data_IF_731959962474
#
_entry.id   IF_731959962474
#
_cell.length_a   1.000
_cell.length_b   1.000
_cell.length_c   1.000
_cell.angle_alpha   90.00
_cell.angle_beta   90.00
_cell.angle_gamma   90.00
#
_symmetry.space_group_name_H-M   'P 1'
#
loop_
_entity.id
_entity.type
_entity.pdbx_description
1 polymer ?
#
# COMPACT_ATOMS: atom_id res chain seq x y z
N UNK A 1 -89.10 -29.75 28.89
CA UNK A 1 -89.26 -30.81 27.96
C UNK A 1 -88.33 -30.17 26.81
N UNK A 2 -87.58 -31.52 26.31
CA UNK A 2 -86.77 -31.42 25.24
C UNK A 2 -87.53 -30.45 24.02
N UNK A 3 -86.28 -29.58 23.49
CA UNK A 3 -86.80 -29.31 22.21
C UNK A 3 -87.49 -30.21 21.28
N UNK A 4 -88.19 -29.62 20.40
CA UNK A 4 -88.55 -30.60 19.61
C UNK A 4 -89.59 -29.73 18.38
N UNK A 5 -89.06 -29.98 17.08
CA UNK A 5 -89.56 -28.92 16.26
C UNK A 5 -90.44 -30.13 15.01
N UNK A 6 -92.02 -28.81 15.09
CA UNK A 6 -93.21 -29.13 14.22
C UNK A 6 -93.20 -28.51 13.32
N UNK A 7 -93.89 -28.99 12.20
CA UNK A 7 -94.67 -28.35 10.64
C UNK A 7 -95.99 -28.27 11.82
N UNK A 8 -96.61 -27.04 11.22
CA UNK A 8 -98.57 -27.25 11.59
C UNK A 8 -98.88 -26.59 10.28
N UNK A 9 -99.79 -27.39 9.53
CA UNK A 9 -100.52 -26.71 8.31
C UNK A 9 -102.43 -26.93 8.52
N UNK A 10 -102.82 -25.26 8.78
CA UNK A 10 -104.02 -25.42 8.71
C UNK A 10 -104.94 -26.70 7.69
N UNK A 11 -105.73 -27.99 8.27
CA UNK A 11 -106.51 -28.27 7.26
C UNK A 11 -108.03 -27.52 7.39
N UNK A 12 -108.57 -27.19 6.11
CA UNK A 12 -109.70 -27.02 5.25
C UNK A 12 -110.68 -27.87 5.32
N UNK A 13 -112.12 -27.18 4.84
CA UNK A 13 -113.49 -28.46 4.27
C UNK A 13 -114.43 -27.15 4.03
N UNK A 14 -114.49 -27.22 2.51
CA UNK A 14 -115.42 -26.21 2.28
C UNK A 14 -115.08 -24.85 2.43
N UNK A 15 -113.65 -24.35 2.99
CA UNK A 15 -113.55 -22.87 3.23
C UNK A 15 -113.09 -22.80 4.66
N UNK A 16 -114.21 -23.58 5.65
CA UNK A 16 -113.74 -23.33 7.00
C UNK A 16 -112.67 -24.14 7.82
N UNK A 17 -111.92 -23.84 8.63
CA UNK A 17 -110.98 -24.27 8.96
C UNK A 17 -111.41 -25.78 10.29
N UNK A 18 -111.10 -26.80 9.82
CA UNK A 18 -111.31 -27.57 10.47
C UNK A 18 -110.26 -28.69 11.80
N UNK A 19 -109.40 -27.71 11.45
CA UNK A 19 -108.38 -28.27 12.57
C UNK A 19 -106.99 -28.03 12.19
N UNK A 20 -105.85 -28.50 12.75
CA UNK A 20 -104.00 -28.51 12.15
C UNK A 20 -103.85 -29.84 12.21
N UNK A 21 -103.24 -30.10 11.06
CA UNK A 21 -102.13 -31.20 10.76
C UNK A 21 -100.86 -30.59 11.46
N UNK A 22 -100.47 -31.20 12.65
CA UNK A 22 -99.19 -31.29 13.19
C UNK A 22 -98.17 -32.41 12.94
N UNK A 23 -96.84 -32.35 11.85
CA UNK A 23 -96.02 -32.90 12.22
C UNK A 23 -94.80 -32.93 12.89
N UNK A 24 -93.98 -33.87 13.34
CA UNK A 24 -93.11 -33.90 14.00
C UNK A 24 -91.89 -33.91 13.29
N UNK A 25 -90.72 -32.99 12.98
CA UNK A 25 -89.78 -33.03 12.02
C UNK A 25 -88.45 -33.19 12.91
N UNK A 26 -87.93 -34.36 12.55
CA UNK A 26 -86.77 -35.17 13.45
C UNK A 26 -85.67 -34.20 13.22
N UNK A 27 -85.11 -33.32 14.11
CA UNK A 27 -84.50 -32.57 14.44
C UNK A 27 -82.94 -33.26 14.53
N UNK A 28 -82.27 -34.48 14.57
CA UNK A 28 -81.55 -35.31 14.22
C UNK A 28 -81.29 -35.40 13.13
N UNK A 29 -81.87 -35.38 12.03
CA UNK A 29 -81.24 -34.98 10.69
C UNK A 29 -80.70 -34.05 10.72
N UNK A 30 -81.38 -32.59 10.82
CA UNK A 30 -80.66 -31.52 10.73
C UNK A 30 -79.47 -31.20 10.84
N UNK A 31 -79.00 -31.73 12.84
CA UNK A 31 -78.17 -32.18 13.78
C UNK A 31 -77.21 -32.92 12.97
N UNK A 32 -77.12 -34.08 12.14
CA UNK A 32 -76.17 -34.83 12.07
C UNK A 32 -75.71 -34.10 10.53
N UNK A 33 -76.59 -33.68 9.71
CA UNK A 33 -75.62 -32.42 8.72
C UNK A 33 -74.93 -31.99 8.65
N UNK A 34 -75.61 -30.56 10.08
CA UNK A 34 -74.91 -29.76 10.62
C UNK A 34 -73.59 -30.34 11.08
N UNK A 35 -73.52 -31.40 11.71
CA UNK A 35 -72.31 -31.41 12.32
C UNK A 35 -71.54 -32.71 11.75
N UNK A 36 -72.08 -33.04 10.35
CA UNK A 36 -71.68 -34.06 9.41
C UNK A 36 -71.20 -35.44 10.35
N UNK A 37 -72.51 -35.98 10.95
CA UNK A 37 -72.25 -36.91 11.95
C UNK A 37 -71.29 -36.91 13.12
N UNK A 38 -70.73 -35.79 13.46
CA UNK A 38 -69.59 -35.67 13.97
C UNK A 38 -68.04 -35.93 13.59
N UNK A 39 -68.12 -36.11 12.19
CA UNK A 39 -67.08 -36.56 11.19
C UNK A 39 -66.01 -34.84 11.12
N UNK A 40 -66.11 -33.82 12.00
CA UNK A 40 -65.95 -32.34 11.82
C UNK A 40 -64.21 -32.13 11.06
N UNK A 41 -63.52 -33.17 11.13
CA UNK A 41 -61.73 -32.92 10.97
C UNK A 41 -61.98 -33.77 9.32
N UNK A 42 -62.91 -34.73 8.90
CA UNK A 42 -62.85 -35.34 7.69
C UNK A 42 -63.45 -34.42 6.71
N UNK A 43 -64.64 -33.39 7.13
CA UNK A 43 -65.20 -32.96 6.39
C UNK A 43 -64.15 -31.43 6.07
N UNK A 44 -63.19 -30.79 6.77
CA UNK A 44 -62.31 -30.48 6.73
C UNK A 44 -62.98 -29.43 7.24
N UNK A 45 -63.31 -29.21 8.33
CA UNK A 45 -63.59 -28.51 9.58
C UNK A 45 -62.05 -28.51 10.66
N UNK A 46 -61.24 -29.05 10.42
CA UNK A 46 -60.31 -29.18 11.59
C UNK A 46 -60.36 -29.39 13.10
N UNK A 47 -59.85 -28.89 13.80
CA UNK A 47 -60.28 -29.03 15.54
C UNK A 47 -60.85 -27.84 16.04
N UNK A 48 -61.03 -27.23 15.45
CA UNK A 48 -61.58 -25.75 15.94
C UNK A 48 -63.15 -25.60 15.11
N UNK A 49 -63.73 -26.15 13.70
CA UNK A 49 -64.60 -25.87 12.79
C UNK A 49 -65.39 -26.31 13.51
N UNK A 50 -66.50 -25.83 13.43
CA UNK A 50 -68.28 -26.33 13.58
C UNK A 50 -68.84 -24.96 12.34
N UNK A 51 -70.14 -25.97 12.44
CA UNK A 51 -71.44 -25.12 11.57
C UNK A 51 -72.36 -25.88 11.99
N UNK A 52 -73.22 -24.34 12.03
CA UNK A 52 -74.75 -24.57 13.26
C UNK A 52 -75.79 -23.40 12.29
N UNK A 53 -76.44 -23.51 12.82
CA UNK A 53 -77.64 -23.04 12.38
C UNK A 53 -78.46 -21.90 13.38
N UNK A 54 -78.60 -20.84 12.89
CA UNK A 54 -79.49 -19.57 14.18
C UNK A 54 -80.90 -19.30 13.68
N UNK A 55 -81.89 -19.59 14.88
CA UNK A 55 -82.69 -19.00 13.68
C UNK A 55 -82.79 -16.77 13.84
N UNK A 56 -83.65 -16.44 13.56
CA UNK A 56 -84.35 -15.17 13.76
C UNK A 56 -84.53 -14.89 15.11
N UNK A 57 -84.57 -15.77 16.37
CA UNK A 57 -85.11 -15.31 17.16
C UNK A 57 -83.27 -15.46 18.14
N UNK A 58 -82.72 -15.50 17.43
CA UNK A 58 -80.69 -15.63 17.76
C UNK A 58 -80.64 -16.98 18.62
N UNK A 59 -81.33 -18.00 18.63
CA UNK A 59 -81.41 -19.57 19.16
C UNK A 59 -80.85 -20.29 18.22
N UNK A 60 -79.74 -21.36 18.75
CA UNK A 60 -79.31 -22.39 17.61
C UNK A 60 -80.75 -23.16 17.24
N UNK A 61 -80.16 -23.97 16.14
CA UNK A 61 -81.31 -24.80 15.71
C UNK A 61 -80.84 -26.33 15.29
N UNK A 62 -79.45 -26.35 15.26
CA UNK A 62 -78.71 -27.71 15.38
C UNK A 62 -77.78 -27.19 16.73
N UNK A 63 -77.10 -28.53 17.09
CA UNK A 63 -76.39 -28.64 18.38
C UNK A 63 -74.92 -27.97 17.75
N UNK A 64 -74.16 -26.88 18.64
CA UNK A 64 -72.67 -27.05 19.27
C UNK A 64 -72.00 -27.62 19.13
N UNK A 65 -70.82 -28.00 18.10
CA UNK A 65 -69.46 -28.79 17.95
C UNK A 65 -69.15 -29.31 19.82
N UNK A 66 -68.98 -27.87 19.98
CA UNK A 66 -68.45 -27.75 21.63
C UNK A 66 -69.23 -28.69 22.64
N UNK A 67 -70.20 -28.23 22.24
CA UNK A 67 -70.97 -29.23 23.81
C UNK A 67 -71.26 -30.83 23.20
N UNK A 68 -71.41 -30.89 22.12
CA UNK A 68 -70.93 -32.07 21.47
C UNK A 68 -69.98 -33.09 22.09
N UNK A 69 -68.93 -31.83 21.87
CA UNK A 69 -67.41 -32.98 22.02
C UNK A 69 -67.06 -33.09 23.79
N UNK A 70 -67.33 -31.80 24.44
CA UNK A 70 -67.00 -31.47 25.52
C UNK A 70 -68.45 -31.13 26.30
N UNK A 71 -69.92 -31.54 26.96
CA UNK A 71 -70.82 -30.60 27.78
C UNK A 71 -70.18 -29.96 28.47
N UNK A 72 -69.11 -30.37 29.88
CA UNK A 72 -69.46 -29.58 30.69
C UNK A 72 -68.46 -28.66 30.56
N UNK A 73 -67.14 -28.91 29.54
CA UNK A 73 -66.28 -27.03 29.33
C UNK A 73 -67.21 -26.68 28.82
N UNK A 74 -68.24 -27.18 27.91
CA UNK A 74 -68.98 -25.95 26.99
C UNK A 74 -69.91 -25.45 27.94
N UNK A 75 -70.84 -25.78 29.15
CA UNK A 75 -70.93 -25.15 30.43
C UNK A 75 -70.53 -23.99 31.05
N UNK A 76 -69.52 -24.87 31.12
CA UNK A 76 -68.34 -23.25 31.75
C UNK A 76 -67.75 -21.92 30.83
N UNK A 77 -68.06 -22.74 29.72
CA UNK A 77 -67.82 -21.28 28.41
C UNK A 77 -68.72 -20.44 28.64
N UNK A 78 -70.19 -21.22 28.50
CA UNK A 78 -71.01 -20.56 28.80
C UNK A 78 -71.47 -19.22 30.20
N UNK A 79 -70.61 -20.15 30.71
CA UNK A 79 -70.91 -19.40 32.38
C UNK A 79 -70.13 -17.99 32.16
N UNK A 80 -68.35 -18.56 31.62
CA UNK A 80 -68.04 -17.02 31.64
C UNK A 80 -68.18 -16.01 30.61
N UNK A 81 -69.21 -16.44 30.01
CA UNK A 81 -69.65 -15.65 29.03
C UNK A 81 -71.27 -14.70 29.62
N UNK A 82 -71.32 -15.20 30.94
CA UNK A 82 -72.66 -14.60 31.39
C UNK A 82 -73.89 -15.31 31.22
N UNK A 83 -73.87 -16.60 30.78
CA UNK A 83 -75.47 -17.18 30.21
C UNK A 83 -76.29 -17.32 31.58
N UNK A 84 -77.57 -17.09 31.54
CA UNK A 84 -78.12 -16.92 32.12
C UNK A 84 -78.21 -18.91 33.02
N UNK A 85 -78.32 -18.78 34.53
CA UNK A 85 -78.02 -20.01 35.19
C UNK A 85 -78.91 -20.96 34.51
N UNK A 86 -80.51 -20.56 34.79
CA UNK A 86 -81.66 -21.57 34.04
C UNK A 86 -81.23 -21.84 32.62
N UNK A 87 -80.80 -21.23 31.66
CA UNK A 87 -80.32 -21.69 30.33
C UNK A 87 -79.13 -23.03 30.39
N UNK A 88 -78.09 -22.78 31.24
CA UNK A 88 -76.70 -23.53 31.41
C UNK A 88 -77.54 -24.84 31.98
N UNK A 89 -78.36 -24.82 32.84
CA UNK A 89 -78.73 -25.86 33.67
C UNK A 89 -80.14 -26.75 32.55
N UNK A 90 -80.32 -26.25 31.54
CA UNK A 90 -81.57 -26.69 30.46
C UNK A 90 -80.29 -27.55 29.91
N UNK A 91 -79.47 -26.81 29.06
CA UNK A 91 -78.62 -27.41 28.20
C UNK A 91 -77.69 -28.41 29.19
N UNK A 92 -77.21 -28.26 30.18
CA UNK A 92 -76.71 -29.79 31.05
C UNK A 92 -77.81 -30.58 30.84
N UNK A 93 -79.01 -30.50 31.41
CA UNK A 93 -79.97 -31.62 31.62
C UNK A 93 -80.78 -32.39 30.26
N UNK A 94 -80.71 -31.30 28.89
CA UNK A 94 -81.01 -32.15 28.07
C UNK A 94 -79.97 -32.07 27.08
N UNK A 95 -78.72 -32.06 27.55
CA UNK A 95 -77.55 -32.54 26.46
C UNK A 95 -77.76 -31.78 24.72
N UNK A 96 -78.19 -30.61 25.00
CA UNK A 96 -78.53 -30.01 23.44
C UNK A 96 -78.04 -28.22 23.49
N UNK A 97 -77.70 -27.54 22.86
CA UNK A 97 -77.76 -26.65 22.41
C UNK A 97 -79.08 -25.87 21.53
N UNK A 98 -79.78 -26.94 21.14
CA UNK A 98 -81.05 -25.96 20.49
C UNK A 98 -82.07 -25.51 20.90
N UNK A 99 -82.33 -24.13 20.16
CA UNK A 99 -83.56 -23.19 21.18
C UNK A 99 -82.69 -22.90 22.86
N UNK A 100 -81.44 -23.42 23.54
CA UNK A 100 -81.30 -22.80 24.31
C UNK A 100 -79.86 -21.90 24.19
N UNK A 101 -79.12 -22.12 23.30
CA UNK A 101 -77.79 -21.27 22.62
C UNK A 101 -78.42 -19.82 22.41
N UNK A 102 -78.09 -18.75 22.44
CA UNK A 102 -77.87 -17.49 22.45
C UNK A 102 -76.92 -17.35 21.22
N UNK A 103 -76.87 -16.82 19.70
CA UNK A 103 -75.62 -16.36 19.19
C UNK A 103 -76.20 -15.08 18.34
N UNK A 104 -76.00 -14.14 19.15
CA UNK A 104 -75.75 -12.71 18.57
C UNK A 104 -74.72 -12.06 18.37
N UNK A 105 -73.90 -12.51 17.21
CA UNK A 105 -72.56 -12.35 16.93
C UNK A 105 -72.53 -11.36 15.48
N UNK A 106 -72.11 -10.53 15.48
CA UNK A 106 -71.99 -9.76 13.62
C UNK A 106 -72.20 -10.54 12.71
N UNK A 107 -71.95 -11.57 12.49
CA UNK A 107 -72.23 -12.65 11.58
C UNK A 107 -73.25 -13.18 11.12
N UNK A 108 -73.88 -13.17 12.97
CA UNK A 108 -75.53 -13.85 12.56
C UNK A 108 -76.13 -12.17 12.67
N UNK A 109 -76.05 -11.51 12.90
CA UNK A 109 -76.85 -9.86 12.24
C UNK A 109 -76.53 -9.60 10.96
N UNK A 110 -75.93 -9.75 10.66
CA UNK A 110 -74.72 -9.74 8.93
C UNK A 110 -76.11 -10.80 7.99
N UNK A 111 -76.12 -12.03 8.19
CA UNK A 111 -77.11 -12.81 7.82
C UNK A 111 -78.09 -12.99 7.78
N UNK A 112 -78.84 -12.24 8.68
CA UNK A 112 -80.09 -11.90 9.35
C UNK A 112 -80.65 -10.95 8.18
N UNK A 113 -79.80 -10.23 7.76
CA UNK A 113 -79.88 -8.59 7.22
C UNK A 113 -79.65 -9.05 5.67
N UNK A 114 -79.93 -10.24 5.66
CA UNK A 114 -79.33 -11.27 3.80
C UNK A 114 -78.21 -11.23 3.11
N UNK A 115 -77.40 -10.51 4.14
CA UNK A 115 -75.64 -10.53 3.62
C UNK A 115 -75.11 -11.80 4.18
N UNK A 116 -74.75 -12.04 2.75
CA UNK A 116 -73.66 -13.36 2.59
C UNK A 116 -72.26 -12.77 2.68
N UNK A 117 -71.45 -13.43 3.59
CA UNK A 117 -69.91 -12.96 3.49
C UNK A 117 -69.17 -14.15 4.34
N UNK A 118 -67.70 -13.85 4.51
CA UNK A 118 -66.50 -14.11 5.34
C UNK A 118 -66.27 -13.83 5.89
N UNK A 119 -65.97 -13.29 6.91
CA UNK A 119 -65.25 -12.41 7.93
C UNK A 119 -64.43 -12.57 8.90
N UNK A 120 -63.43 -11.95 9.42
CA UNK A 120 -62.80 -12.26 11.13
C UNK A 120 -64.04 -11.57 12.12
N UNK A 121 -64.80 -12.41 12.98
CA UNK A 121 -65.51 -12.06 13.92
C UNK A 121 -65.48 -12.48 15.37
N UNK A 122 -65.77 -12.36 16.52
CA UNK A 122 -65.97 -13.18 17.54
C UNK A 122 -67.22 -14.02 17.69
N UNK A 123 -66.99 -15.42 17.77
CA UNK A 123 -68.25 -16.31 18.09
C UNK A 123 -68.95 -16.05 18.92
N UNK A 124 -69.95 -17.02 19.52
CA UNK A 124 -70.84 -17.09 20.74
C UNK A 124 -69.88 -17.76 22.11
N UNK A 125 -68.67 -18.05 21.64
CA UNK A 125 -67.63 -18.20 22.79
C UNK A 125 -66.99 -16.99 23.09
N UNK A 126 -66.69 -15.82 22.59
CA UNK A 126 -65.96 -14.86 22.42
C UNK A 126 -64.70 -15.41 21.87
N UNK A 127 -64.71 -16.11 20.84
CA UNK A 127 -63.09 -16.33 20.29
C UNK A 127 -63.17 -16.13 18.72
N UNK A 128 -62.44 -15.09 18.25
CA UNK A 128 -61.85 -14.82 17.36
C UNK A 128 -61.79 -15.78 16.02
N UNK A 129 -63.00 -16.32 15.15
CA UNK A 129 -63.03 -17.24 14.30
C UNK A 129 -62.97 -16.28 12.43
N UNK A 130 -62.87 -17.23 12.03
CA UNK A 130 -62.85 -16.95 10.62
C UNK A 130 -64.68 -17.41 10.39
N UNK A 131 -65.53 -17.47 10.19
CA UNK A 131 -66.55 -16.96 10.07
C UNK A 131 -67.48 -16.56 8.70
N UNK A 132 -68.30 -17.76 8.16
CA UNK A 132 -68.81 -17.63 6.91
C UNK A 132 -70.14 -17.73 7.44
N UNK A 133 -71.11 -16.83 6.76
CA UNK A 133 -72.54 -17.15 7.26
C UNK A 133 -73.07 -16.77 5.67
N UNK A 134 -74.49 -17.45 5.88
CA UNK A 134 -74.92 -17.14 4.68
C UNK A 134 -76.88 -17.29 5.35
N UNK A 135 -77.44 -16.25 5.01
CA UNK A 135 -79.22 -16.87 5.02
C UNK A 135 -79.72 -17.83 4.18
N UNK A 136 -80.47 -19.07 5.18
CA UNK A 136 -81.46 -19.45 4.13
C UNK A 136 -82.31 -19.04 3.68
N UNK A 137 -82.60 -19.52 2.31
CA UNK A 137 -83.96 -19.44 1.56
C UNK A 137 -84.67 -20.01 1.82
N UNK A 138 -85.49 -20.72 2.56
CA UNK A 138 -86.52 -21.38 2.82
C UNK A 138 -87.69 -20.67 3.51
N UNK A 139 -88.88 -21.18 2.33
CA UNK A 139 -89.92 -20.16 2.35
C UNK A 139 -90.60 -20.55 3.79
N UNK A 140 -91.22 -19.23 4.61
CA UNK A 140 -91.68 -19.21 5.87
C UNK A 140 -90.88 -19.48 7.11
N UNK A 141 -89.36 -19.80 7.04
CA UNK A 141 -88.24 -19.86 7.74
C UNK A 141 -87.08 -18.81 7.70
N UNK A 142 -87.14 -17.93 9.12
CA UNK A 142 -86.07 -17.01 8.85
C UNK A 142 -84.58 -17.66 9.88
N UNK A 143 -83.99 -18.44 8.73
CA UNK A 143 -82.55 -19.23 9.79
C UNK A 143 -81.65 -18.54 8.86
N UNK A 144 -80.07 -18.67 9.79
CA UNK A 144 -79.14 -18.31 8.99
C UNK A 144 -78.04 -19.62 9.21
N UNK A 145 -77.07 -20.10 8.42
CA UNK A 145 -76.20 -20.88 8.41
C UNK A 145 -74.96 -20.22 8.82
N UNK A 146 -74.25 -20.59 9.64
CA UNK A 146 -72.83 -20.32 9.88
C UNK A 146 -71.63 -21.41 9.83
N UNK A 147 -70.50 -21.38 9.18
CA UNK A 147 -69.39 -22.42 9.27
C UNK A 147 -68.20 -21.34 10.08
N UNK A 148 -67.50 -21.83 11.09
CA UNK A 148 -66.49 -21.03 11.53
C UNK A 148 -65.08 -21.76 12.07
N UNK A 149 -64.29 -21.41 11.89
CA UNK A 149 -62.94 -22.03 12.77
C UNK A 149 -62.17 -21.03 13.38
N UNK A 150 -61.62 -21.56 14.66
CA UNK A 150 -60.88 -20.41 15.04
C UNK A 150 -59.82 -19.45 14.22
N UNK A 151 -59.88 -18.32 14.37
CA UNK A 151 -58.48 -17.28 13.72
C UNK A 151 -57.09 -18.46 13.82
N UNK A 152 -57.06 -18.92 15.16
CA UNK A 152 -55.43 -19.50 15.26
C UNK A 152 -55.16 -20.68 14.98
N UNK A 153 -56.08 -21.50 14.16
CA UNK A 153 -55.85 -22.99 13.34
C UNK A 153 -55.94 -22.03 11.86
N UNK A 154 -57.06 -21.53 11.64
CA UNK A 154 -56.79 -20.99 10.06
C UNK A 154 -55.58 -20.26 9.79
N UNK A 155 -55.04 -19.41 11.01
CA UNK A 155 -54.08 -18.54 10.49
C UNK A 155 -52.41 -19.18 10.95
N UNK A 156 -52.55 -20.61 11.65
CA UNK A 156 -51.05 -21.37 12.59
C UNK A 156 -50.35 -21.34 10.96
N UNK A 157 -50.80 -22.08 9.61
CA UNK A 157 -49.80 -22.59 9.04
C UNK A 157 -49.16 -20.83 7.94
N UNK A 158 -49.57 -19.88 8.21
CA UNK A 158 -49.15 -18.37 7.85
C UNK A 158 -48.25 -18.12 8.60
N UNK A 159 -48.71 -18.00 10.05
CA UNK A 159 -47.71 -17.92 11.21
C UNK A 159 -46.40 -18.57 11.17
N UNK A 160 -46.92 -19.95 11.29
CA UNK A 160 -45.50 -20.81 10.51
C UNK A 160 -44.17 -20.67 9.56
N UNK A 161 -45.24 -20.35 8.81
CA UNK A 161 -44.46 -19.78 7.52
C UNK A 161 -43.68 -18.42 7.68
N UNK A 162 -43.99 -17.76 7.85
CA UNK A 162 -43.88 -16.22 8.42
C UNK A 162 -42.52 -16.57 9.62
N UNK A 163 -42.91 -17.29 10.42
CA UNK A 163 -41.23 -17.83 11.22
C UNK A 163 -40.31 -18.16 10.12
N UNK A 164 -40.49 -19.57 9.42
CA UNK A 164 -39.59 -20.28 8.59
C UNK A 164 -38.75 -18.97 7.81
N UNK A 165 -39.80 -18.28 7.21
CA UNK A 165 -38.75 -17.00 6.51
C UNK A 165 -38.02 -16.26 7.08
N UNK A 166 -38.34 -15.95 8.05
CA UNK A 166 -37.60 -14.99 9.32
C UNK A 166 -36.52 -15.69 9.31
N UNK A 167 -36.33 -17.12 9.75
CA UNK A 167 -35.21 -17.70 10.29
C UNK A 167 -34.25 -17.96 8.94
N UNK A 168 -34.88 -18.39 7.88
CA UNK A 168 -34.18 -18.60 6.64
C UNK A 168 -33.34 -17.11 6.55
N UNK A 169 -34.29 -16.21 6.21
CA UNK A 169 -33.55 -14.68 6.02
C UNK A 169 -32.34 -14.42 6.80
N UNK A 170 -32.77 -14.73 8.06
CA UNK A 170 -31.76 -14.34 9.78
C UNK A 170 -30.38 -15.32 9.00
N UNK A 171 -30.66 -16.16 8.67
CA UNK A 171 -29.21 -17.16 8.24
C UNK A 171 -28.74 -16.77 7.38
N UNK A 172 -29.05 -16.80 6.22
CA UNK A 172 -28.67 -16.13 4.52
C UNK A 172 -27.99 -14.69 4.70
N UNK A 173 -28.27 -13.76 5.62
CA UNK A 173 -27.73 -12.34 6.27
C UNK A 173 -26.65 -13.00 7.36
N UNK A 174 -26.32 -13.98 7.64
CA UNK A 174 -25.21 -14.09 8.99
C UNK A 174 -24.32 -14.51 7.80
N UNK A 175 -24.34 -15.46 6.78
CA UNK A 175 -23.42 -16.41 5.85
C UNK A 175 -22.87 -15.31 5.02
N UNK A 176 -23.63 -14.16 4.36
CA UNK A 176 -23.30 -12.91 3.74
C UNK A 176 -22.46 -12.44 4.51
N UNK A 177 -22.21 -11.93 5.64
CA UNK A 177 -21.35 -11.02 6.57
C UNK A 177 -19.91 -11.81 6.68
N UNK A 178 -20.29 -13.34 7.06
CA UNK A 178 -19.20 -14.16 7.17
C UNK A 178 -18.84 -14.38 5.84
N UNK A 179 -18.95 -14.66 4.90
CA UNK A 179 -18.37 -14.95 3.59
C UNK A 179 -17.88 -13.30 3.00
N UNK A 180 -18.34 -12.26 3.35
CA UNK A 180 -17.88 -11.48 2.84
C UNK A 180 -16.52 -10.74 3.64
N UNK A 181 -16.97 -11.13 5.21
CA UNK A 181 -15.41 -11.24 6.26
C UNK A 181 -13.92 -11.80 5.68
N UNK A 182 -14.34 -13.30 5.21
CA UNK A 182 -13.76 -14.20 4.82
C UNK A 182 -12.72 -13.62 3.40
N UNK A 183 -13.85 -13.12 2.19
CA UNK A 183 -13.05 -12.58 1.31
C UNK A 183 -12.20 -10.79 1.28
N UNK A 184 -12.79 -10.62 2.55
CA UNK A 184 -12.05 -9.45 3.16
C UNK A 184 -10.82 -9.58 3.85
N UNK A 185 -10.39 -10.58 4.40
CA UNK A 185 -9.08 -11.35 4.68
C UNK A 185 -8.58 -12.22 3.98
N UNK A 186 -8.95 -12.62 3.22
CA UNK A 186 -8.08 -13.60 2.30
C UNK A 186 -7.83 -13.06 1.34
N UNK A 187 -8.46 -11.61 0.35
CA UNK A 187 -7.98 -11.33 -1.09
C UNK A 187 -7.64 -9.91 -0.77
N UNK A 188 -8.65 -9.00 -0.06
CA UNK A 188 -8.58 -7.50 -0.29
C UNK A 188 -6.96 -7.32 0.32
N UNK A 189 -7.11 -7.91 1.67
CA UNK A 189 -6.00 -7.12 2.38
C UNK A 189 -4.77 -7.33 2.00
N UNK A 190 -4.40 -8.54 1.44
CA UNK A 190 -2.94 -8.90 0.78
C UNK A 190 -2.81 -7.49 -0.60
N UNK A 191 -3.42 -7.35 -0.93
CA UNK A 191 -3.91 -6.66 -2.65
C UNK A 191 -3.68 -5.31 -1.60
N UNK A 192 -4.34 -4.31 -0.75
CA UNK A 192 -4.24 -3.50 -0.27
C UNK A 192 -2.31 -3.03 0.11
N UNK A 193 -1.91 -4.10 0.95
CA UNK A 193 -0.63 -4.25 1.64
C UNK A 193 0.25 -4.55 0.14
N UNK A 194 0.54 -4.53 -0.77
CA UNK A 194 0.55 -4.78 -2.40
C UNK A 194 0.72 -3.34 -2.81
N UNK A 195 -0.05 -3.05 -2.69
CA UNK A 195 -0.55 -1.43 -3.44
C UNK A 195 0.31 -0.54 -2.26
N UNK A 196 0.12 -0.63 -1.46
CA UNK A 196 0.78 0.54 -0.38
C UNK A 196 2.18 0.49 -0.56
N UNK A 197 2.83 -0.51 -0.52
CA UNK A 197 4.02 -0.92 -0.34
C UNK A 197 4.73 -0.34 -2.41
N UNK A 198 3.93 -0.57 -2.82
CA UNK A 198 4.46 -0.53 -4.55
C UNK A 198 4.39 1.41 -4.16
N UNK A 199 3.72 1.94 -3.48
CA UNK A 199 3.53 3.26 -3.75
C UNK A 199 4.64 3.56 -2.82
N UNK A 200 5.27 3.56 -1.78
CA UNK A 200 6.35 3.65 -0.98
C UNK A 200 7.78 3.21 -1.69
N UNK A 201 7.60 2.14 -2.45
CA UNK A 201 8.95 2.01 -3.84
C UNK A 201 9.24 3.11 -4.57
N UNK A 202 7.86 3.24 -5.17
CA UNK A 202 7.82 4.59 -6.04
C UNK A 202 8.16 5.99 -5.52
N UNK A 203 8.01 5.78 -4.01
CA UNK A 203 8.71 7.62 -3.41
C UNK A 203 10.14 7.00 -3.08
N UNK A 204 10.86 5.89 -3.68
CA UNK A 204 12.43 5.72 -3.14
C UNK A 204 12.65 4.86 -1.60
N UNK A 205 11.32 5.02 -0.79
CA UNK A 205 11.19 3.76 0.07
C UNK A 205 11.67 2.54 -0.34
N UNK A 206 12.98 2.15 -0.39
CA UNK A 206 13.50 0.42 -0.45
C UNK A 206 13.41 -0.58 0.67
N UNK A 207 13.24 -0.06 2.05
CA UNK A 207 13.27 -1.07 2.84
C UNK A 207 12.20 -1.21 3.04
N UNK A 208 11.07 -1.06 2.20
CA UNK A 208 9.77 -1.70 2.35
C UNK A 208 9.50 -3.16 2.22
N UNK A 209 9.00 -4.14 2.98
CA UNK A 209 9.23 -5.52 2.78
C UNK A 209 7.61 -5.70 3.31
N UNK A 210 6.49 -7.01 1.97
CA UNK A 210 5.37 -6.97 1.89
C UNK A 210 5.31 -8.60 2.73
N UNK A 211 5.23 -9.16 3.92
CA UNK A 211 4.87 -10.20 4.37
C UNK A 211 3.23 -10.64 4.19
N UNK A 212 2.58 -11.49 3.20
CA UNK A 212 1.48 -12.08 2.89
C UNK A 212 1.68 -13.53 3.71
N UNK A 213 1.13 -14.19 4.41
CA UNK A 213 0.98 -15.37 4.31
C UNK A 213 -0.03 -16.25 3.53
N UNK A 214 0.27 -15.88 2.26
CA UNK A 214 -0.79 -16.28 1.33
C UNK A 214 -0.14 -17.87 0.79
N UNK A 215 -0.53 -18.57 1.15
CA UNK A 215 0.25 -20.18 -0.38
C UNK A 215 -0.66 -20.08 -1.26
N UNK A 216 -1.16 -18.88 -2.26
CA UNK A 216 -1.40 -18.92 -3.34
C UNK A 216 -0.91 -17.72 -3.89
N UNK A 217 -1.24 -17.65 -5.39
CA UNK A 217 -0.62 -16.67 -6.52
C UNK A 217 -0.28 -15.15 -6.04
N UNK A 218 -0.89 -14.99 -4.58
CA UNK A 218 -0.74 -13.70 -4.10
C UNK A 218 0.57 -13.84 -3.31
N UNK A 219 0.42 -14.91 -2.74
CA UNK A 219 2.04 -15.02 -1.50
C UNK A 219 2.97 -14.79 -2.94
N UNK A 220 2.70 -15.78 -3.45
CA UNK A 220 3.96 -15.61 -5.30
C UNK A 220 4.10 -14.33 -5.65
N UNK A 221 3.00 -13.18 -5.86
CA UNK A 221 3.26 -12.38 -6.35
C UNK A 221 4.29 -11.23 -5.48
N UNK A 222 3.80 -11.38 -3.71
CA UNK A 222 4.57 -10.80 -2.92
C UNK A 222 5.73 -11.01 -2.60
N UNK A 223 6.15 -12.07 -3.02
CA UNK A 223 7.66 -12.81 -2.78
C UNK A 223 8.35 -12.38 -4.26
N UNK A 224 8.04 -12.26 -5.47
CA UNK A 224 8.17 -11.59 -6.39
C UNK A 224 8.56 -10.43 -6.32
N UNK A 225 7.73 -9.32 -5.58
CA UNK A 225 7.39 -7.69 -5.35
C UNK A 225 8.70 -7.55 -4.74
N UNK A 226 8.88 -8.52 -3.18
CA UNK A 226 10.27 -8.00 -2.60
C UNK A 226 11.61 -8.72 -3.04
N UNK A 227 11.66 -9.37 -4.28
CA UNK A 227 12.55 -10.07 -4.98
C UNK A 227 13.14 -8.54 -5.76
N UNK A 228 11.99 -7.90 -6.51
CA UNK A 228 12.29 -7.11 -7.60
C UNK A 228 13.00 -5.46 -6.41
N UNK A 229 12.19 -5.70 -6.04
CA UNK A 229 13.14 -4.20 -4.50
C UNK A 229 14.14 -4.54 -4.09
N UNK A 230 14.54 -5.58 -3.34
CA UNK A 230 16.01 -5.96 -3.44
C UNK A 230 16.81 -5.95 -4.44
N UNK A 231 16.51 -6.15 -5.39
CA UNK A 231 17.37 -5.97 -6.55
C UNK A 231 17.29 -4.78 -7.02
N UNK A 232 16.23 -4.08 -6.88
CA UNK A 232 16.73 -2.35 -6.88
C UNK A 232 17.66 -2.01 -6.10
N UNK A 233 17.34 -2.02 -4.81
CA UNK A 233 18.21 -1.60 -3.73
C UNK A 233 20.00 -2.22 -4.08
N UNK A 234 19.89 -3.22 -4.58
CA UNK A 234 21.11 -3.77 -4.71
C UNK A 234 22.15 -3.05 -6.09
N UNK A 235 21.14 -2.64 -7.09
CA UNK A 235 21.69 -1.70 -8.37
C UNK A 235 21.84 -0.38 -7.99
N UNK A 236 21.08 0.21 -7.24
CA UNK A 236 21.28 1.40 -6.95
C UNK A 236 23.01 1.83 -5.88
N UNK A 237 22.74 0.85 -5.04
CA UNK A 237 23.93 0.90 -4.11
C UNK A 237 25.22 0.89 -5.10
N UNK A 238 25.29 -0.57 -6.16
CA UNK A 238 26.01 -0.92 -6.89
C UNK A 238 26.46 0.47 -7.96
N UNK A 239 25.67 1.03 -8.58
CA UNK A 239 25.63 2.47 -9.52
C UNK A 239 26.28 3.65 -8.17
N UNK A 240 26.04 3.35 -7.32
CA UNK A 240 26.27 4.68 -6.22
C UNK A 240 28.27 4.47 -6.38
N UNK A 241 28.09 3.01 -5.73
CA UNK A 241 29.85 2.65 -5.81
C UNK A 241 30.66 2.87 -6.89
N UNK A 242 29.85 2.65 -8.21
CA UNK A 242 31.00 2.68 -9.36
C UNK A 242 30.62 3.63 -9.92
N UNK A 243 29.96 4.94 -9.50
CA UNK A 243 29.83 6.59 -9.82
C UNK A 243 31.43 6.86 -8.71
N UNK A 244 31.42 6.55 -7.13
CA UNK A 244 32.31 6.82 -6.20
C UNK A 244 33.56 6.17 -7.03
N UNK A 245 34.19 5.42 -7.91
CA UNK A 245 35.00 4.77 -8.13
C UNK A 245 35.49 5.48 -9.42
N UNK A 246 34.66 5.90 -10.17
CA UNK A 246 34.79 6.61 -11.65
C UNK A 246 35.21 7.59 -11.35
N UNK A 247 34.52 8.57 -10.40
CA UNK A 247 34.97 9.49 -9.57
C UNK A 247 36.31 9.98 -9.57
N UNK A 248 36.81 8.94 -8.34
CA UNK A 248 38.19 9.10 -7.59
C UNK A 248 39.37 8.59 -8.94
N UNK A 249 39.07 7.53 -9.82
CA UNK A 249 39.51 7.30 -10.83
C UNK A 249 40.28 8.66 -11.90
N UNK A 250 38.77 9.47 -12.17
CA UNK A 250 38.73 10.64 -12.81
C UNK A 250 39.37 11.88 -12.37
N UNK A 251 39.83 12.01 -10.96
CA UNK A 251 40.39 12.99 -10.24
C UNK A 251 42.04 12.52 -10.02
N UNK A 252 42.47 10.95 -10.36
CA UNK A 252 43.57 10.92 -10.06
C UNK A 252 44.42 11.51 -11.71
N UNK A 253 43.79 11.92 -12.78
CA UNK A 253 44.19 12.05 -14.06
C UNK A 253 43.96 13.38 -14.30
N UNK A 254 43.11 14.10 -13.81
CA UNK A 254 42.71 15.62 -13.84
C UNK A 254 42.46 16.06 -12.19
N UNK A 255 43.04 17.51 -12.28
CA UNK A 255 42.39 18.55 -11.12
C UNK A 255 40.86 18.31 -10.93
N UNK A 256 40.37 18.86 -10.18
CA UNK A 256 38.88 18.51 -9.60
C UNK A 256 38.27 19.41 -10.33
N UNK A 257 38.74 20.87 -9.98
CA UNK A 257 38.07 21.81 -10.96
C UNK A 257 38.39 21.79 -13.00
N UNK A 258 39.24 21.09 -13.21
CA UNK A 258 39.31 20.44 -14.75
C UNK A 258 38.13 19.69 -14.88
N UNK A 259 37.87 18.36 -14.06
CA UNK A 259 37.35 17.59 -14.05
C UNK A 259 35.55 17.75 -14.30
N UNK A 260 35.34 18.40 -13.34
CA UNK A 260 33.60 18.97 -13.25
C UNK A 260 34.00 20.30 -14.45
N UNK A 261 34.46 20.77 -14.80
CA UNK A 261 34.45 21.01 -16.41
C UNK A 261 34.46 20.59 -17.49
N UNK A 262 34.95 19.35 -17.31
CA UNK A 262 34.67 18.29 -18.79
C UNK A 262 33.67 17.71 -18.08
N UNK A 263 32.87 17.07 -17.38
CA UNK A 263 31.87 16.52 -16.97
C UNK A 263 30.38 17.80 -17.46
N UNK A 264 30.59 18.62 -17.51
CA UNK A 264 29.69 19.65 -17.64
C UNK A 264 29.17 20.16 -18.80
N UNK A 265 30.48 19.37 -19.81
CA UNK A 265 30.55 19.26 -21.56
C UNK A 265 31.15 20.12 -21.59
N UNK A 266 32.11 20.58 -21.67
CA UNK A 266 33.24 21.83 -21.74
C UNK A 266 34.22 20.84 -23.16
N UNK A 267 34.17 21.17 -23.99
CA UNK A 267 35.04 20.92 -25.11
C UNK A 267 36.40 21.22 -25.00
N UNK A 268 36.62 22.66 -24.99
CA UNK A 268 37.95 22.97 -25.19
C UNK A 268 38.53 24.25 -23.27
N UNK A 269 39.13 23.44 -22.85
CA UNK A 269 39.03 23.91 -21.72
C UNK A 269 40.98 24.27 -21.79
N UNK A 270 40.90 25.61 -21.45
CA UNK A 270 42.42 26.23 -22.13
C UNK A 270 42.01 26.81 -20.89
N UNK A 271 42.87 28.00 -20.20
CA UNK A 271 42.85 28.76 -19.02
C UNK A 271 44.75 29.44 -19.00
N UNK A 272 44.17 30.89 -18.99
CA UNK A 272 45.50 31.31 -18.87
C UNK A 272 46.45 31.79 -17.87
N UNK A 273 47.16 31.73 -16.92
CA UNK A 273 47.36 32.11 -15.73
C UNK A 273 48.73 32.54 -16.20
N UNK A 274 48.54 34.18 -15.59
CA UNK A 274 49.41 35.44 -15.97
C UNK A 274 50.93 35.14 -15.39
N UNK A 275 50.70 34.53 -14.23
CA UNK A 275 51.74 34.44 -13.34
C UNK A 275 52.33 32.91 -12.63
N UNK A 276 52.86 31.85 -13.05
CA UNK A 276 53.06 30.43 -12.09
C UNK A 276 54.30 30.14 -12.23
N UNK A 277 54.98 29.19 -11.55
CA UNK A 277 56.93 29.04 -11.37
C UNK A 277 56.02 27.27 -12.08
N UNK A 278 57.01 27.18 -13.04
CA UNK A 278 57.05 25.87 -13.80
C UNK A 278 58.63 25.75 -13.50
N UNK A 279 58.51 23.72 -12.42
CA UNK A 279 59.96 22.98 -11.98
C UNK A 279 59.63 21.78 -13.31
N UNK A 280 60.78 21.74 -13.90
CA UNK A 280 61.46 20.66 -14.21
C UNK A 280 62.68 20.10 -13.39
N UNK A 281 62.73 18.75 -13.48
CA UNK A 281 63.75 17.70 -12.85
C UNK A 281 63.87 16.98 -13.71
N UNK A 282 64.95 16.18 -13.33
CA UNK A 282 65.64 15.69 -14.36
C UNK A 282 66.71 14.59 -13.65
N UNK A 283 66.96 13.16 -13.91
CA UNK A 283 67.58 12.37 -13.77
C UNK A 283 68.92 12.41 -14.57
N UNK A 284 70.24 12.90 -13.85
CA UNK A 284 71.72 12.59 -14.53
C UNK A 284 72.18 11.50 -14.51
N UNK A 285 72.48 11.44 -16.13
CA UNK A 285 72.99 10.19 -16.80
C UNK A 285 72.20 8.62 -16.84
N UNK A 286 70.76 9.11 -16.52
CA UNK A 286 69.48 8.41 -16.75
C UNK A 286 69.58 7.27 -17.96
N UNK A 287 70.63 8.43 -19.32
CA UNK A 287 70.23 7.35 -20.29
C UNK A 287 71.76 5.74 -19.94
N UNK A 288 72.20 6.33 -19.38
CA UNK A 288 73.36 5.30 -19.33
C UNK A 288 72.84 4.06 -18.19
N UNK A 289 72.30 4.48 -16.89
CA UNK A 289 71.48 3.88 -15.79
C UNK A 289 70.69 2.50 -16.80
N UNK A 290 69.44 3.06 -17.83
CA UNK A 290 68.65 2.70 -18.33
C UNK A 290 69.33 1.38 -19.20
N UNK A 291 70.55 1.53 -19.77
CA UNK A 291 71.47 0.25 -20.13
C UNK A 291 71.78 -0.62 -19.73
N UNK A 292 72.35 -0.49 -18.78
CA UNK A 292 73.23 -0.96 -17.08
C UNK A 292 72.41 -2.02 -16.43
N UNK A 293 70.50 -1.55 -15.93
CA UNK A 293 69.74 -2.06 -15.35
C UNK A 293 68.89 -2.81 -16.18
N UNK A 294 68.18 -3.73 -15.39
CA UNK A 294 66.68 -4.11 -16.23
C UNK A 294 65.40 -3.48 -16.40
N UNK A 295 65.12 -3.24 -17.70
CA UNK A 295 63.89 -2.38 -17.50
C UNK A 295 62.67 -2.33 -16.77
N UNK A 296 62.70 -3.79 -16.08
CA UNK A 296 61.31 -3.53 -14.95
C UNK A 296 62.04 -2.90 -13.56
N UNK A 297 63.51 -3.15 -13.70
CA UNK A 297 64.03 -2.93 -12.24
C UNK A 297 63.78 -1.72 -12.63
N UNK A 298 64.43 -0.55 -13.70
CA UNK A 298 64.38 0.94 -13.66
C UNK A 298 63.17 1.48 -13.44
N UNK A 299 61.88 0.90 -13.75
CA UNK A 299 60.43 1.33 -13.64
C UNK A 299 59.76 1.03 -12.02
N UNK A 300 60.77 0.27 -11.36
CA UNK A 300 60.27 0.35 -10.25
C UNK A 300 61.19 1.48 -9.30
N UNK A 301 62.33 1.76 -9.66
CA UNK A 301 63.29 2.39 -9.22
C UNK A 301 62.49 4.04 -9.44
N UNK A 302 61.72 4.00 -10.37
CA UNK A 302 61.60 5.64 -10.85
C UNK A 302 60.26 5.61 -10.63
N UNK A 303 59.64 5.20 -10.35
CA UNK A 303 58.33 4.53 -9.43
C UNK A 303 58.73 4.86 -8.15
N UNK A 304 59.69 4.48 -6.88
CA UNK A 304 59.74 5.18 -6.18
C UNK A 304 60.62 6.07 -5.54
N UNK A 305 61.13 6.82 -6.60
CA UNK A 305 61.92 8.49 -6.31
C UNK A 305 60.44 9.52 -6.63
N UNK A 306 59.84 9.11 -8.03
CA UNK A 306 58.20 9.98 -8.09
C UNK A 306 57.08 9.77 -7.44
N UNK A 307 57.45 8.87 -6.73
CA UNK A 307 56.47 8.91 -5.29
C UNK A 307 57.18 9.75 -4.07
N UNK A 308 58.05 9.90 -4.02
CA UNK A 308 58.32 10.67 -3.20
C UNK A 308 58.61 11.99 -3.39
N UNK A 309 58.38 12.15 -4.78
CA UNK A 309 57.90 13.69 -5.26
C UNK A 309 56.69 14.08 -5.82
N UNK A 310 55.68 12.90 -5.49
CA UNK A 310 54.27 12.99 -5.31
C UNK A 310 54.24 13.82 -4.23
N UNK A 311 54.48 12.92 -3.51
CA UNK A 311 54.36 13.29 -1.51
C UNK A 311 54.86 14.98 -1.51
N UNK A 312 55.61 15.95 -1.88
CA UNK A 312 56.49 16.99 -1.81
C UNK A 312 55.52 17.50 -2.52
N UNK A 313 54.66 17.44 -3.87
CA UNK A 313 53.97 18.34 -4.43
C UNK A 313 52.87 18.47 -3.73
N UNK A 314 52.22 17.38 -2.71
CA UNK A 314 50.95 17.54 -2.44
C UNK A 314 51.20 18.17 -0.85
N UNK A 315 52.48 18.41 -0.13
CA UNK A 315 52.62 18.71 0.87
C UNK A 315 52.98 19.91 0.51
N UNK A 316 53.29 20.93 -0.61
CA UNK A 316 53.67 22.13 -1.54
C UNK A 316 52.35 22.71 -1.89
N UNK A 317 51.44 21.75 -2.54
CA UNK A 317 50.51 22.16 -2.86
C UNK A 317 50.62 22.41 -4.55
N UNK A 318 51.87 21.64 -4.98
CA UNK A 318 52.23 21.77 -6.43
C UNK A 318 51.45 21.07 -7.27
N UNK A 319 50.97 20.89 -8.46
CA UNK A 319 50.15 20.48 -9.43
C UNK A 319 51.47 19.28 -9.85
N UNK A 320 51.44 18.48 -9.97
CA UNK A 320 52.03 17.81 -10.76
C UNK A 320 51.39 17.42 -11.96
N UNK A 321 52.50 18.09 -13.14
CA UNK A 321 51.66 17.75 -14.75
C UNK A 321 51.59 16.86 -16.15
N UNK A 322 53.54 16.05 -15.73
CA UNK A 322 53.76 14.88 -16.31
C UNK A 322 55.18 14.55 -16.00
N UNK A 323 55.21 12.92 -16.32
CA UNK A 323 56.46 12.71 -16.64
C UNK A 323 56.80 12.49 -17.57
N UNK A 324 58.16 12.98 -17.86
CA UNK A 324 58.62 12.54 -19.14
C UNK A 324 60.05 11.96 -19.41
N UNK A 325 59.83 10.42 -19.45
CA UNK A 325 60.81 9.34 -19.18
C UNK A 325 61.05 9.38 -17.57
N UNK A 326 62.46 10.22 -17.74
CA UNK A 326 63.25 10.19 -16.03
C UNK A 326 63.31 11.84 -15.67
N UNK A 327 62.48 12.82 -16.49
CA UNK A 327 62.20 13.93 -15.71
C UNK A 327 60.77 14.09 -15.58
N UNK A 328 60.47 14.78 -14.63
CA UNK A 328 59.17 15.26 -13.57
C UNK A 328 59.23 16.64 -13.92
N UNK A 329 57.97 16.85 -14.41
CA UNK A 329 57.08 18.35 -14.79
C UNK A 329 55.79 18.52 -13.69
N UNK A 330 56.44 19.90 -12.63
CA UNK A 330 55.22 20.29 -11.88
C UNK A 330 55.13 22.12 -11.85
N UNK A 331 53.85 22.17 -11.81
CA UNK A 331 53.91 23.49 -11.63
C UNK A 331 53.44 24.04 -10.29
N UNK A 332 53.64 25.31 -9.72
CA UNK A 332 53.20 26.26 -8.16
C UNK A 332 52.21 27.03 -9.14
N UNK A 333 50.97 27.69 -9.00
CA UNK A 333 50.10 28.68 -8.81
C UNK A 333 49.02 28.17 -9.80
N UNK A 334 49.04 27.30 -10.13
CA UNK A 334 47.53 26.62 -10.94
C UNK A 334 47.46 25.18 -10.01
N UNK A 335 46.04 24.52 -10.37
CA UNK A 335 44.79 25.17 -11.46
C UNK A 335 44.43 26.31 -10.21
N UNK A 336 44.75 26.71 -9.19
CA UNK A 336 44.20 27.68 -8.56
C UNK A 336 45.48 28.79 -8.42
N UNK A 337 45.43 29.87 -8.83
CA UNK A 337 46.33 31.24 -8.76
C UNK A 337 47.16 31.10 -7.35
N UNK A 338 47.70 31.55 -7.33
CA UNK A 338 48.68 31.62 -5.78
C UNK A 338 49.95 32.56 -6.28
N UNK A 339 50.01 33.47 -5.36
CA UNK A 339 51.02 34.71 -5.15
C UNK A 339 52.34 34.12 -4.78
N UNK A 340 52.62 33.11 -3.87
CA UNK A 340 53.45 32.23 -3.38
C UNK A 340 53.70 30.88 -4.16
N UNK A 341 53.98 30.95 -5.15
CA UNK A 341 53.89 29.90 -6.19
C UNK A 341 55.49 29.71 -6.26
N UNK A 342 56.22 30.91 -6.85
CA UNK A 342 57.94 30.47 -7.01
C UNK A 342 58.23 30.28 -5.31
N UNK A 343 57.80 30.57 -4.73
CA UNK A 343 58.20 30.02 -2.91
C UNK A 343 57.79 28.69 -2.49
N UNK A 344 56.72 27.80 -3.56
CA UNK A 344 56.28 26.51 -3.25
C UNK A 344 57.43 25.81 -4.26
N UNK A 345 57.43 26.21 -5.03
CA UNK A 345 58.54 25.69 -6.15
C UNK A 345 59.75 25.26 -5.68
N UNK A 346 60.75 27.03 -5.25
CA UNK A 346 61.83 26.25 -4.45
C UNK A 346 61.93 25.60 -3.42
N UNK A 347 60.57 25.54 -2.23
CA UNK A 347 60.75 24.72 -1.16
C UNK A 347 60.54 23.36 -1.66
N UNK A 348 59.81 22.75 -3.00
CA UNK A 348 59.64 21.40 -3.84
C UNK A 348 60.82 21.05 -4.07
N UNK A 349 61.55 22.19 -4.64
CA UNK A 349 62.74 21.83 -5.45
C UNK A 349 63.74 21.32 -4.41
N UNK A 350 63.81 21.87 -3.01
CA UNK A 350 64.89 22.23 -2.17
C UNK A 350 64.77 19.98 -1.47
N UNK A 351 63.12 20.29 -1.40
CA UNK A 351 62.95 18.89 -1.09
C UNK A 351 63.36 17.49 -1.25
N UNK A 352 63.25 17.95 -3.07
CA UNK A 352 63.81 16.78 -4.09
C UNK A 352 65.16 16.74 -3.47
N UNK A 353 65.33 17.48 -4.33
CA UNK A 353 67.90 17.13 -3.92
C UNK A 353 67.86 16.52 -1.90
N UNK A 354 66.96 16.95 -1.42
CA UNK A 354 66.62 15.92 -0.05
C UNK A 354 66.34 14.59 -0.30
N UNK A 355 65.38 14.64 -0.54
CA UNK A 355 64.38 13.24 -0.87
C UNK A 355 65.10 12.58 -1.58
N UNK A 356 66.03 13.00 -2.89
CA UNK A 356 66.77 12.13 -3.57
C UNK A 356 68.17 11.44 -2.78
N UNK A 357 68.63 12.06 -1.98
CA UNK A 357 69.73 12.06 -0.82
C UNK A 357 69.20 10.67 0.16
N UNK A 358 68.30 11.03 0.20
CA UNK A 358 67.42 9.75 1.14
C UNK A 358 67.51 8.75 0.41
N UNK A 359 66.36 8.71 -0.60
CA UNK A 359 65.82 7.39 -1.34
C UNK A 359 67.23 6.61 -1.79
N UNK A 360 68.82 7.46 -2.27
CA UNK A 360 69.75 6.82 -2.38
C UNK A 360 70.24 6.29 -1.25
N UNK A 361 70.26 6.98 -0.13
CA UNK A 361 70.77 5.85 1.08
C UNK A 361 69.58 4.40 1.11
N UNK A 362 68.71 4.77 0.86
CA UNK A 362 67.80 3.47 1.28
C UNK A 362 67.57 2.24 0.17
N UNK A 363 67.86 3.13 -1.38
CA UNK A 363 68.30 1.84 -2.28
C UNK A 363 69.59 1.96 -2.78
N UNK A 364 70.75 2.45 -1.90
CA UNK A 364 72.25 2.06 -2.46
C UNK A 364 72.56 2.62 -3.68
N UNK A 365 72.06 3.48 -4.33
CA UNK A 365 72.10 4.27 -5.34
C UNK A 365 72.78 5.35 -5.59
N UNK A 366 72.95 5.93 -6.47
CA UNK A 366 74.08 7.29 -7.05
C UNK A 366 73.28 8.43 -7.45
N UNK A 367 71.92 8.40 -7.53
CA UNK A 367 70.79 9.33 -8.35
C UNK A 367 71.52 10.68 -8.17
N UNK A 368 71.34 11.37 -9.18
CA UNK A 368 71.56 13.24 -9.17
C UNK A 368 70.38 13.79 -9.86
N UNK A 369 69.87 14.96 -9.21
CA UNK A 369 68.91 15.30 -10.05
C UNK A 369 69.57 16.93 -10.61
N UNK A 370 69.29 17.09 -11.83
CA UNK A 370 68.92 18.54 -12.23
C UNK A 370 67.87 19.13 -12.40
N UNK A 371 67.73 20.42 -11.54
CA UNK A 371 66.33 21.15 -11.31
C UNK A 371 66.67 22.56 -11.65
N UNK A 372 65.38 22.31 -12.66
CA UNK A 372 65.22 23.81 -13.42
C UNK A 372 63.65 24.83 -13.14
N UNK A 373 63.83 26.16 -12.51
CA UNK A 373 62.59 26.48 -12.10
C UNK A 373 62.43 27.81 -12.95
N UNK A 374 61.46 28.61 -13.93
CA UNK A 374 61.12 29.38 -14.39
C UNK A 374 59.64 29.96 -14.23
N UNK A 375 59.65 31.26 -13.81
CA UNK A 375 58.36 31.43 -13.63
C UNK A 375 57.88 32.59 -14.62
N UNK A 376 56.65 32.46 -15.12
CA UNK A 376 56.14 33.70 -16.32
C UNK A 376 54.38 33.08 -16.25
N UNK A 377 54.00 34.04 -17.41
CA UNK A 377 52.78 33.12 -17.91
C UNK A 377 53.24 31.94 -18.86
N UNK A 378 51.70 30.95 -18.89
CA UNK A 378 51.29 30.05 -19.19
C UNK A 378 49.96 30.11 -19.37
N UNK A 379 49.25 28.92 -20.85
CA UNK A 379 48.19 28.50 -20.99
C UNK A 379 48.21 27.32 -20.03
N UNK A 380 46.99 26.58 -19.57
CA UNK A 380 46.86 25.41 -19.06
C UNK A 380 45.94 24.44 -19.40
N UNK A 381 45.76 23.27 -20.23
CA UNK A 381 44.44 22.96 -20.77
C UNK A 381 44.59 21.23 -20.91
N UNK A 382 43.44 21.23 -21.24
CA UNK A 382 43.11 19.67 -21.69
C UNK A 382 42.82 19.33 -23.58
N UNK A 383 44.16 18.27 -23.86
CA UNK A 383 44.13 18.41 -25.02
C UNK A 383 43.84 16.59 -24.62
N UNK A 384 42.86 15.98 -26.10
CA UNK A 384 42.19 14.70 -26.73
C UNK A 384 41.09 14.52 -26.41
N UNK A 385 40.40 13.46 -27.15
CA UNK A 385 39.45 12.93 -27.01
C UNK A 385 39.09 11.56 -26.37
N UNK A 386 39.93 11.12 -26.13
CA UNK A 386 39.98 9.32 -25.35
C UNK A 386 41.44 9.48 -24.23
N UNK A 387 42.56 10.51 -24.84
CA UNK A 387 43.32 10.47 -23.42
C UNK A 387 43.35 11.70 -22.93
N UNK A 388 42.69 12.35 -22.53
CA UNK A 388 42.46 13.55 -21.36
C UNK A 388 43.77 13.64 -20.88
N UNK A 389 44.51 14.93 -21.24
CA UNK A 389 45.86 14.65 -20.61
C UNK A 389 46.03 16.14 -20.57
N UNK A 390 46.11 17.12 -19.07
CA UNK A 390 46.02 18.08 -18.24
C UNK A 390 47.90 18.30 -18.62
N UNK A 391 47.91 19.53 -19.07
CA UNK A 391 49.13 19.99 -19.69
C UNK A 391 49.53 21.50 -19.82
N UNK A 392 50.46 21.77 -20.20
CA UNK A 392 50.79 23.44 -19.69
C UNK A 392 51.47 23.67 -21.25
N UNK A 393 51.39 25.02 -22.00
CA UNK A 393 52.41 25.51 -22.98
C UNK A 393 52.68 26.97 -22.91
N UNK A 394 53.53 27.33 -23.15
CA UNK A 394 53.84 29.03 -22.69
C UNK A 394 55.49 28.71 -22.96
N UNK A 395 56.50 30.10 -23.28
CA UNK A 395 57.25 30.32 -23.26
C UNK A 395 58.00 29.76 -22.21
N UNK A 396 57.34 30.71 -20.97
CA UNK A 396 57.63 29.57 -19.44
C UNK A 396 58.24 28.57 -19.14
N UNK A 397 57.15 27.53 -19.96
CA UNK A 397 57.78 25.93 -19.74
C UNK A 397 59.29 25.50 -20.56
N UNK A 398 58.82 26.09 -21.86
CA UNK A 398 60.36 26.65 -22.57
C UNK A 398 61.28 26.63 -22.09
N UNK A 399 61.48 28.04 -21.36
CA UNK A 399 62.63 27.70 -20.43
C UNK A 399 62.98 27.23 -18.84
N UNK A 400 61.77 26.65 -18.57
CA UNK A 400 61.73 26.32 -17.24
C UNK A 400 62.82 24.86 -17.94
N UNK A 401 62.70 24.25 -18.67
CA UNK A 401 62.91 22.53 -19.21
C UNK A 401 64.43 23.62 -19.48
N UNK A 402 64.74 24.47 -20.32
CA UNK A 402 66.10 24.91 -20.26
C UNK A 402 66.91 25.29 -19.09
N UNK A 403 66.28 25.73 -18.27
CA UNK A 403 67.02 25.98 -17.00
C UNK A 403 67.48 24.67 -16.12
N UNK A 404 66.46 23.53 -16.68
CA UNK A 404 66.90 22.02 -15.82
C UNK A 404 68.07 21.55 -17.38
N UNK A 405 67.98 21.51 -18.02
CA UNK A 405 68.49 21.10 -19.01
C UNK A 405 69.91 21.68 -19.35
N UNK A 406 70.74 22.86 -18.90
CA UNK A 406 71.55 23.52 -18.91
C UNK A 406 71.99 23.46 -17.38
N UNK A 407 71.73 22.98 -16.30
CA UNK A 407 71.67 22.67 -14.69
C UNK A 407 73.02 22.03 -14.14
N UNK A 408 73.54 22.59 -13.49
CA UNK A 408 74.20 21.83 -12.83
C UNK A 408 74.17 20.33 -12.28
N UNK A 409 74.26 19.21 -12.25
CA UNK A 409 74.38 17.77 -11.26
C UNK A 409 74.28 18.62 -9.66
N UNK A 410 73.12 17.83 -9.39
CA UNK A 410 72.68 18.07 -7.82
C UNK A 410 72.52 19.63 -7.31
N UNK A 411 72.00 20.52 -8.09
CA UNK A 411 72.07 22.04 -7.83
C UNK A 411 70.24 21.80 -8.90
N UNK A 412 69.85 23.32 -8.20
CA UNK A 412 68.42 23.86 -8.59
C UNK A 412 68.99 25.22 -9.28
N UNK A 413 68.73 25.32 -10.47
CA UNK A 413 68.92 26.44 -11.54
C UNK A 413 68.01 27.12 -11.49
N UNK A 414 67.63 28.43 -11.28
CA UNK A 414 66.73 29.29 -11.58
C UNK A 414 66.76 30.02 -12.77
N UNK A 415 65.50 30.90 -13.20
CA UNK A 415 65.89 32.18 -13.74
C UNK A 415 65.62 33.28 -13.25
N UNK A 416 65.79 34.63 -14.07
CA UNK A 416 65.49 35.97 -13.95
C UNK A 416 65.02 36.33 -12.49
N UNK A 417 63.45 35.48 -13.58
CA UNK A 417 62.04 36.14 -13.34
C UNK A 417 61.86 35.32 -11.62
N UNK A 418 62.46 34.06 -11.71
CA UNK A 418 61.87 33.30 -10.33
C UNK A 418 63.04 33.87 -9.60
N UNK A 419 64.24 34.03 -9.60
CA UNK A 419 65.03 35.00 -8.94
C UNK A 419 64.46 36.13 -7.98
N UNK A 420 63.79 37.05 -9.04
CA UNK A 420 63.02 38.27 -8.81
C UNK A 420 61.60 37.77 -7.90
N UNK A 421 60.77 36.72 -8.17
CA UNK A 421 59.54 36.60 -7.16
C UNK A 421 60.22 35.70 -5.49
N UNK A 422 61.41 35.02 -6.10
CA UNK A 422 61.99 34.26 -4.32
C UNK A 422 62.65 36.01 -3.39
N UNK A 423 62.81 37.03 -3.89
CA UNK A 423 62.94 38.22 -3.37
C UNK A 423 64.77 37.62 -2.07
N UNK A 424 64.29 38.23 -0.91
CA UNK A 424 65.48 37.99 -0.10
C UNK A 424 65.93 36.93 0.93
N UNK A 425 63.96 35.83 0.82
CA UNK A 425 64.13 34.83 1.45
C UNK A 425 64.82 33.22 1.68
N UNK A 426 65.96 33.21 0.24
CA UNK A 426 66.82 32.15 -0.23
C UNK A 426 68.08 32.48 -0.47
N UNK A 427 68.82 32.18 -0.04
CA UNK A 427 70.60 32.19 -0.68
C UNK A 427 70.50 31.92 -2.09
N UNK A 428 70.79 32.69 -3.02
CA UNK A 428 70.90 32.72 -4.52
C UNK A 428 72.15 33.24 -4.77
N UNK A 429 73.05 32.26 -5.72
CA UNK A 429 74.06 32.60 -6.10
C UNK A 429 74.10 32.96 -7.56
N UNK A 430 74.81 34.16 -8.18
CA UNK A 430 75.03 34.20 -10.00
C UNK A 430 75.71 33.44 -10.24
N UNK A 431 75.04 32.37 -11.61
CA UNK A 431 75.68 31.46 -12.38
C UNK A 431 76.12 32.08 -13.17
N UNK A 432 76.09 33.38 -13.92
CA UNK A 432 76.61 34.25 -15.02
C UNK A 432 75.50 33.82 -15.98
N UNK A 433 75.79 34.26 -17.34
CA UNK A 433 74.48 34.17 -18.68
C UNK A 433 75.35 32.61 -18.96
N UNK A 434 74.11 32.43 -19.80
CA UNK A 434 74.16 31.04 -20.46
C UNK A 434 73.38 30.92 -21.92
N UNK A 435 73.93 30.81 -22.92
CA UNK A 435 73.28 30.69 -24.50
C UNK A 435 72.26 29.61 -24.50
N UNK A 436 71.06 30.36 -24.44
CA UNK A 436 69.71 29.31 -24.98
C UNK A 436 69.50 29.65 -25.96
N UNK A 437 69.71 28.29 -26.76
CA UNK A 437 69.31 27.99 -28.33
C UNK A 437 68.49 28.80 -28.99
N UNK A 438 68.35 29.57 -29.64
CA UNK A 438 67.28 30.28 -29.93
C UNK A 438 66.77 31.64 -29.85
N UNK A 439 67.67 32.13 -27.94
CA UNK A 439 67.01 32.63 -27.32
C UNK A 439 68.45 33.94 -27.02
N UNK A 440 69.21 33.87 -27.13
CA UNK A 440 70.38 34.39 -26.91
C UNK A 440 70.93 34.34 -25.40
N UNK A 441 71.82 35.10 -24.65
CA UNK A 441 72.25 35.14 -23.45
C UNK A 441 71.07 35.21 -22.21
N UNK A 442 71.27 34.63 -21.76
CA UNK A 442 70.13 34.65 -20.44
C UNK A 442 71.04 34.40 -19.15
N UNK A 443 70.80 34.92 -18.19
CA UNK A 443 71.40 35.41 -16.47
C UNK A 443 70.75 34.55 -16.32
N UNK A 444 71.39 33.35 -15.26
CA UNK A 444 70.72 32.34 -14.60
C UNK A 444 71.35 32.42 -13.16
N UNK A 445 70.78 31.76 -12.26
CA UNK A 445 71.51 31.50 -10.53
C UNK A 445 71.28 30.22 -10.35
N UNK A 446 71.82 29.84 -9.24
CA UNK A 446 72.00 28.48 -8.50
C UNK A 446 71.06 29.22 -7.24
N UNK A 447 69.85 28.25 -7.09
CA UNK A 447 69.42 28.30 -5.45
C UNK A 447 69.96 27.25 -4.85
N UNK A 448 70.87 27.99 -3.59
CA UNK A 448 71.29 27.02 -2.49
C UNK A 448 70.82 26.69 -1.27
N UNK A 449 69.76 27.34 -0.93
CA UNK A 449 68.89 27.05 0.08
C UNK A 449 68.24 28.19 0.85
N UNK A 450 67.38 27.73 1.45
CA UNK A 450 67.03 28.73 2.84
C UNK A 450 67.70 30.18 3.65
N UNK A 451 67.70 31.12 3.56
CA UNK A 451 68.58 32.13 3.92
C UNK A 451 67.74 32.04 6.01
N UNK A 452 68.83 31.86 6.47
CA UNK A 452 68.90 31.55 8.19
C UNK A 452 67.77 32.82 8.54
N UNK A 453 67.12 32.48 9.25
CA UNK A 453 66.15 33.84 9.99
C UNK A 453 67.15 35.08 10.78
N UNK A 454 67.23 36.03 10.13
CA UNK A 454 67.78 36.90 11.15
C UNK A 454 67.15 36.80 12.83
N UNK A 455 67.95 36.44 13.05
CA UNK A 455 67.93 36.56 14.62
C UNK A 455 67.72 37.32 15.35
N UNK A 456 67.07 38.78 14.77
CA UNK A 456 66.84 39.83 15.36
C UNK A 456 66.42 40.31 17.05
#
# INVERSE_FOLDING_TARGET
GAPASFLAAAVHDDGERIGVLVIQIPIDRIDNIMTGDRGWAEDGLGESGETYLVGGDYLMRSDSRFALEDLAGFVEVLERHGVPADRRERVQEFGTTILLQEVRTEAVENALSGITSTTLVDDYRGIPVLSAYVPLEIEGVNWVMLSEIDADEAFAPIRAFAQRVLWTGLIVAILVVVASALVTRSLLRPIDALAQAARQVSAGDLDVKVEVASGDELGKLADTFNSMVSSIRQKTELITQKNRENEALLLNILPRSIADRLKSGEDHIADAFSDVSVLFADLVGFTELSRDMDPADLVVLLNGLFSDFDELAGKHRIEKIKTIGDAYMACAGLPEPNTNHAFQAAEMAIGMIEATRSFNTRKGTALELRIGINSGPVVAGVIGRSKFIYDLWGDTVNLASRMESHGVPGAIQISQTTRDHLGERYHVESRGEIDLKGRGRHRTYLLIGRRAPEVG
#
